data_IF_615964473730
#
_entry.id   IF_615964473730
#
_cell.length_a   1.000
_cell.length_b   1.000
_cell.length_c   1.000
_cell.angle_alpha   90.00
_cell.angle_beta   90.00
_cell.angle_gamma   90.00
#
_symmetry.space_group_name_H-M   'P 1'
#
loop_
_entity.id
_entity.type
_entity.pdbx_description
1 polymer ?
#
# COMPACT_ATOMS: atom_id res chain seq x y z
N UNK A 1 -11.46 3.15 28.50
CA UNK A 1 -11.97 3.56 27.27
C UNK A 1 -11.21 3.07 25.47
N UNK A 2 -11.64 2.42 24.91
CA UNK A 2 -10.55 1.96 23.56
C UNK A 2 -11.30 2.49 22.39
N UNK A 3 -9.82 2.97 22.29
CA UNK A 3 -10.29 3.34 20.99
C UNK A 3 -9.36 3.03 19.93
N UNK A 4 -10.08 1.97 19.27
CA UNK A 4 -9.19 1.27 17.74
C UNK A 4 -9.37 2.19 17.04
N UNK A 5 -8.43 2.78 15.91
CA UNK A 5 -8.50 3.14 15.19
C UNK A 5 -7.30 3.64 14.53
N UNK A 6 -6.46 2.31 13.60
CA UNK A 6 -6.07 3.30 12.84
C UNK A 6 -4.31 2.20 12.45
N UNK A 7 -5.32 1.02 11.73
CA UNK A 7 -4.68 -0.14 10.90
C UNK A 7 -5.37 -0.79 10.25
N UNK A 8 -6.21 0.18 9.00
CA UNK A 8 -7.47 -0.82 8.49
C UNK A 8 -7.55 -0.36 7.00
N UNK A 9 -6.01 -0.12 6.41
CA UNK A 9 -5.71 0.52 5.03
C UNK A 9 -5.10 -0.04 4.67
N UNK A 10 -5.06 -1.66 4.19
CA UNK A 10 -4.04 -2.19 2.84
C UNK A 10 -4.55 -2.40 2.25
N UNK A 11 -6.13 -3.49 2.51
CA UNK A 11 -7.07 -4.30 1.87
C UNK A 11 -8.76 -3.61 2.31
N UNK A 12 -9.18 -3.28 1.53
CA UNK A 12 -10.62 -2.89 1.39
C UNK A 12 -11.59 -3.89 0.99
N UNK A 13 -11.10 -5.36 0.59
CA UNK A 13 -11.59 -6.66 0.11
C UNK A 13 -11.92 -7.19 1.02
N UNK A 14 -11.04 -7.29 2.43
CA UNK A 14 -11.55 -8.66 3.46
C UNK A 14 -12.81 -7.93 4.59
N UNK A 15 -12.80 -8.54 5.90
CA UNK A 15 -13.86 -7.94 6.79
C UNK A 15 -12.78 -7.19 7.45
N UNK A 16 -12.81 -5.37 8.12
CA UNK A 16 -12.30 -4.67 8.39
C UNK A 16 -11.21 -4.82 9.72
N UNK A 17 -11.85 -6.52 9.86
CA UNK A 17 -11.00 -7.21 11.36
C UNK A 17 -9.68 -8.13 10.81
N UNK A 18 -9.69 -8.32 9.40
CA UNK A 18 -8.44 -8.97 8.83
C UNK A 18 -7.41 -8.47 8.08
N UNK A 19 -7.61 -6.97 7.81
CA UNK A 19 -6.46 -5.92 7.58
C UNK A 19 -5.99 -6.02 6.64
N UNK A 20 -4.59 -5.59 6.84
CA UNK A 20 -3.07 -5.39 6.85
C UNK A 20 -2.54 -6.58 7.08
N UNK A 21 -3.31 -7.75 7.08
CA UNK A 21 -2.04 -9.19 7.28
C UNK A 21 -0.65 -9.06 6.60
N UNK A 22 0.10 -9.81 7.80
CA UNK A 22 1.01 -10.32 7.75
C UNK A 22 1.18 -11.10 5.98
N UNK A 23 2.17 -10.81 5.09
CA UNK A 23 2.39 -11.61 3.97
C UNK A 23 1.34 -11.30 2.48
N UNK A 24 0.15 -10.25 2.82
CA UNK A 24 -0.69 -9.99 1.94
C UNK A 24 -0.04 -9.19 1.10
N UNK A 25 1.04 -8.21 1.34
CA UNK A 25 1.47 -7.80 -0.09
C UNK A 25 2.58 -8.24 -0.41
N UNK A 26 2.80 -9.66 -0.84
CA UNK A 26 3.43 -10.95 -1.71
C UNK A 26 2.89 -10.36 -3.07
N UNK A 27 1.79 -10.12 -3.26
CA UNK A 27 0.75 -10.36 -3.97
C UNK A 27 0.57 -9.30 -4.61
N UNK A 28 1.16 -7.99 -4.06
CA UNK A 28 0.88 -6.62 -4.65
C UNK A 28 2.40 -6.66 -5.30
N UNK A 29 3.46 -6.55 -4.23
CA UNK A 29 5.27 -6.41 -4.50
C UNK A 29 4.95 -7.39 -6.20
N UNK A 30 4.29 -8.57 -6.71
CA UNK A 30 4.71 -9.38 -7.96
C UNK A 30 3.66 -9.19 -9.02
N UNK A 31 2.68 -7.89 -8.51
CA UNK A 31 1.26 -7.58 -9.33
C UNK A 31 0.90 -8.74 -9.78
N UNK A 32 0.18 -10.05 -8.90
CA UNK A 32 -0.70 -10.92 -9.05
C UNK A 32 -1.93 -11.25 -8.27
N UNK A 33 -2.06 -9.94 -7.79
CA UNK A 33 -3.34 -10.11 -7.20
C UNK A 33 -4.91 -10.63 -8.08
N UNK A 34 -4.45 -10.96 -8.97
CA UNK A 34 -5.85 -11.22 -10.10
C UNK A 34 -5.40 -13.01 -9.83
N UNK A 35 -4.20 -13.04 -9.18
CA UNK A 35 -4.45 -14.92 -9.30
C UNK A 35 -4.74 -14.93 -7.76
N UNK A 36 -5.25 -16.12 -7.32
CA UNK A 36 -5.93 -16.56 -5.99
C UNK A 36 -5.19 -17.70 -5.58
N UNK A 37 -4.05 -17.65 -5.80
CA UNK A 37 -2.52 -18.26 -5.38
C UNK A 37 -2.97 -18.85 -3.84
N UNK A 38 -4.22 -18.65 -3.12
CA UNK A 38 -4.05 -19.31 -1.69
C UNK A 38 -5.45 -18.95 -1.23
N UNK A 39 -6.42 -19.90 -0.35
CA UNK A 39 -6.76 -19.92 0.40
C UNK A 39 -7.35 -18.56 1.67
N UNK A 40 -7.84 -17.84 1.38
CA UNK A 40 -7.88 -16.82 2.05
C UNK A 40 -7.42 -15.02 1.41
N UNK A 41 -6.66 -15.57 0.12
CA UNK A 41 -6.34 -14.32 -1.21
C UNK A 41 -6.95 -13.35 -0.55
N UNK A 42 -6.67 -11.70 -0.51
CA UNK A 42 -7.56 -10.80 0.25
C UNK A 42 -8.42 -10.24 -0.98
N UNK A 43 -8.01 -10.58 -2.44
CA UNK A 43 -8.99 -10.49 -3.33
C UNK A 43 -10.11 -11.36 -3.93
N UNK A 44 -10.18 -12.32 -3.02
CA UNK A 44 -11.42 -13.34 -3.66
C UNK A 44 -13.02 -13.28 -3.26
N UNK A 45 -13.26 -12.07 -3.13
CA UNK A 45 -14.47 -11.49 -3.04
C UNK A 45 -14.35 -9.66 -3.67
N UNK A 46 -13.71 -9.50 -5.15
CA UNK A 46 -13.39 -8.37 -5.89
C UNK A 46 -14.81 -8.26 -6.48
N UNK A 47 -15.82 -8.77 -5.94
CA UNK A 47 -17.27 -8.35 -6.51
C UNK A 47 -17.53 -6.71 -7.04
N UNK A 48 -16.59 -5.93 -6.53
CA UNK A 48 -16.94 -4.44 -6.45
C UNK A 48 -16.02 -4.07 -7.64
N UNK A 49 -16.18 -3.66 -8.88
CA UNK A 49 -15.24 -3.15 -9.64
C UNK A 49 -14.34 -2.11 -9.20
N UNK A 50 -14.75 -0.88 -8.58
CA UNK A 50 -13.91 0.06 -8.30
C UNK A 50 -13.02 -0.37 -7.20
N UNK A 51 -13.35 -1.27 -6.04
CA UNK A 51 -12.26 -1.85 -5.19
C UNK A 51 -11.02 -2.61 -5.80
N UNK A 52 -11.22 -3.61 -6.49
CA UNK A 52 -10.53 -4.36 -7.90
C UNK A 52 -9.53 -3.60 -7.86
N UNK A 53 -10.34 -2.14 -9.12
CA UNK A 53 -8.94 -1.53 -9.91
C UNK A 53 -8.30 -0.43 -8.96
N UNK A 54 -8.98 -0.16 -7.76
CA UNK A 54 -8.14 0.35 -6.53
C UNK A 54 -6.64 -0.72 -6.46
N UNK A 55 -7.03 -1.69 -5.83
CA UNK A 55 -6.21 -2.54 -5.73
C UNK A 55 -5.31 -3.05 -6.73
N UNK A 56 -5.48 -3.37 -7.73
CA UNK A 56 -4.60 -2.85 -9.20
C UNK A 56 -4.02 -1.94 -9.46
N UNK A 57 -4.17 -0.50 -9.18
CA UNK A 57 -3.25 0.33 -9.12
C UNK A 57 -2.36 0.49 -8.22
N UNK A 58 -2.61 -0.11 -6.88
CA UNK A 58 -1.83 0.08 -5.96
C UNK A 58 -0.50 -1.07 -6.20
N UNK A 59 -1.43 -2.46 -6.62
CA UNK A 59 -0.20 -3.40 -7.06
C UNK A 59 0.53 -3.17 -7.84
N UNK A 60 0.13 -2.28 -9.38
CA UNK A 60 1.45 -2.16 -10.03
C UNK A 60 2.07 -1.15 -9.85
N UNK A 61 1.52 -0.23 -8.65
CA UNK A 61 2.57 1.02 -8.29
C UNK A 61 3.50 0.27 -7.44
N UNK A 62 3.40 -0.72 -6.44
CA UNK A 62 4.25 -0.94 -5.65
C UNK A 62 5.22 -1.81 -6.63
N UNK A 63 4.77 -2.91 -7.76
CA UNK A 63 5.52 -3.63 -8.24
C UNK A 63 6.40 -2.86 -8.92
N UNK A 64 6.12 -1.63 -9.78
CA UNK A 64 7.41 -0.82 -10.28
C UNK A 64 7.84 -0.20 -9.11
N UNK A 65 7.42 0.57 -8.13
CA UNK A 65 8.33 0.81 -7.17
C UNK A 65 9.57 -0.16 -6.89
N UNK A 66 9.27 -1.58 -6.74
CA UNK A 66 10.58 -2.20 -6.15
C UNK A 66 11.36 -2.48 -7.46
N UNK A 67 10.88 -2.69 -8.98
CA UNK A 67 11.77 -2.40 -10.28
C UNK A 67 12.75 -1.88 -10.22
N UNK A 68 12.17 -0.20 -9.80
CA UNK A 68 13.34 0.72 -10.00
C UNK A 68 14.28 1.08 -8.41
N UNK A 69 13.78 0.53 -7.78
CA UNK A 69 14.60 0.51 -6.30
C UNK A 69 15.70 -0.23 -6.97
N UNK A 70 15.50 -1.48 -7.38
CA UNK A 70 16.48 -2.36 -7.65
C UNK A 70 17.60 -1.86 -8.90
N UNK A 71 16.89 -1.14 -9.42
CA UNK A 71 17.29 -0.90 -10.95
C UNK A 71 18.15 0.35 -10.56
N UNK A 72 17.97 1.45 -9.80
CA UNK A 72 18.58 2.65 -9.52
C UNK A 72 18.52 3.11 -8.28
N UNK A 73 18.07 2.69 -7.38
CA UNK A 73 18.30 2.57 -5.64
C UNK A 73 17.34 3.61 -5.59
N UNK A 74 16.28 4.33 -6.49
CA UNK A 74 15.04 5.26 -6.11
C UNK A 74 13.76 4.57 -6.79
N UNK A 75 12.58 4.82 -5.85
CA UNK A 75 11.62 3.58 -6.23
C UNK A 75 10.87 4.64 -7.25
N UNK A 76 11.12 6.27 -7.72
CA UNK A 76 10.31 7.05 -7.96
C UNK A 76 10.35 7.37 -9.62
N UNK A 77 11.17 5.89 -10.10
CA UNK A 77 10.94 6.12 -10.97
C UNK A 77 10.08 5.00 -12.31
N UNK A 78 8.67 5.19 -11.60
CA UNK A 78 7.94 4.04 -11.87
C UNK A 78 6.93 4.24 -12.69
N UNK A 79 6.78 5.64 -13.46
CA UNK A 79 5.94 5.55 -14.56
C UNK A 79 4.88 6.27 -14.16
N UNK A 80 4.48 6.25 -13.42
CA UNK A 80 3.36 7.13 -12.61
C UNK A 80 3.20 8.87 -12.99
N UNK A 81 2.72 9.19 -13.58
CA UNK A 81 2.39 10.49 -13.47
C UNK A 81 1.66 11.35 -12.24
N UNK A 82 1.99 12.35 -11.44
CA UNK A 82 1.52 12.60 -10.47
C UNK A 82 1.00 11.70 -9.09
N UNK A 83 2.13 10.82 -9.04
CA UNK A 83 2.16 9.74 -7.97
C UNK A 83 2.78 10.37 -6.93
N UNK A 84 2.19 10.49 -5.72
CA UNK A 84 3.58 10.85 -4.12
C UNK A 84 4.69 10.41 -4.30
N UNK A 85 5.54 10.93 -4.13
CA UNK A 85 7.20 10.81 -4.03
C UNK A 85 7.33 9.77 -2.79
N UNK A 86 7.85 9.02 -3.00
CA UNK A 86 8.63 8.27 -1.46
C UNK A 86 9.65 8.84 -1.72
N UNK A 87 10.19 9.58 -0.41
CA UNK A 87 10.61 10.46 0.68
C UNK A 87 11.79 9.54 0.55
N UNK A 88 13.40 9.65 0.70
CA UNK A 88 14.25 9.41 1.74
C UNK A 88 13.77 9.31 3.30
N UNK A 89 13.73 8.59 3.86
CA UNK A 89 13.52 8.60 5.56
C UNK A 89 14.66 9.01 5.86
N UNK A 90 13.72 10.19 7.02
CA UNK A 90 15.21 11.17 7.46
C UNK A 90 14.44 11.29 9.12
N UNK A 91 14.86 10.52 10.05
CA UNK A 91 14.50 10.18 11.19
C UNK A 91 14.54 11.98 11.82
N UNK A 92 15.09 13.13 11.78
CA UNK A 92 15.10 14.34 11.65
C UNK A 92 14.11 15.05 11.37
N UNK A 93 13.46 14.56 10.23
CA UNK A 93 12.16 15.46 10.20
C UNK A 93 11.08 14.89 10.56
N UNK A 94 9.50 15.66 10.70
CA UNK A 94 8.19 14.89 11.10
C UNK A 94 7.95 15.16 12.31
N UNK A 95 9.13 16.65 12.52
CA UNK A 95 9.25 16.36 14.09
C UNK A 95 10.35 15.34 15.22
N UNK A 96 11.03 14.75 14.43
CA UNK A 96 12.25 13.99 14.89
C UNK A 96 11.34 12.78 14.78
N UNK A 97 10.67 12.43 14.17
CA UNK A 97 10.05 10.69 13.87
C UNK A 97 10.15 10.07 12.97
N UNK A 98 10.87 11.13 11.62
CA UNK A 98 10.40 10.30 10.10
C UNK A 98 9.30 10.87 9.59
N UNK A 99 9.04 10.34 8.42
CA UNK A 99 7.95 10.24 7.81
C UNK A 99 7.84 8.44 6.88
N UNK A 100 6.89 8.32 6.67
CA UNK A 100 6.61 7.04 5.74
C UNK A 100 5.69 7.18 4.58
N UNK A 101 5.94 6.34 3.47
CA UNK A 101 4.68 5.99 2.85
C UNK A 101 3.63 5.20 2.92
N UNK A 102 2.76 5.49 3.11
CA UNK A 102 1.37 4.79 3.31
C UNK A 102 0.57 3.92 2.08
N UNK A 103 0.72 2.96 1.68
CA UNK A 103 -0.12 2.38 0.85
C UNK A 103 -1.03 1.95 1.03
N UNK A 104 -2.00 2.27 0.05
CA UNK A 104 -3.74 2.31 0.35
C UNK A 104 -4.29 2.37 -1.32
N UNK A 105 -5.69 0.94 -1.02
CA UNK A 105 -6.34 0.66 -1.96
C UNK A 105 -7.97 1.35 -1.82
N UNK A 106 -7.61 2.40 -1.76
CA UNK A 106 -8.99 3.40 -1.30
C UNK A 106 -9.33 4.16 -2.88
N UNK A 107 -11.10 4.36 -3.01
CA UNK A 107 -10.96 5.40 -3.28
C UNK A 107 -10.43 4.62 -5.18
N UNK A 108 -11.10 6.03 -6.51
CA UNK A 108 -10.98 5.65 -7.68
C UNK A 108 -9.55 6.28 -7.80
N UNK A 109 -8.38 5.28 -8.37
CA UNK A 109 -7.01 5.71 -8.67
C UNK A 109 -6.13 5.04 -7.77
N UNK A 110 -4.76 5.81 -7.78
CA UNK A 110 -3.70 5.91 -6.59
C UNK A 110 -3.93 6.71 -4.86
N UNK A 111 -4.02 6.21 -4.45
CA UNK A 111 -4.64 6.71 -2.91
C UNK A 111 -3.41 6.71 -1.86
N UNK A 112 -2.37 6.40 -2.56
CA UNK A 112 -1.14 6.71 -1.45
C UNK A 112 -0.63 7.74 -0.95
N UNK A 113 -0.09 8.13 0.36
CA UNK A 113 0.47 9.43 0.91
C UNK A 113 1.37 8.95 1.39
N UNK A 114 1.77 10.29 2.39
CA UNK A 114 3.15 10.01 3.17
C UNK A 114 2.58 10.91 4.12
N UNK A 115 2.87 10.05 5.45
CA UNK A 115 2.32 10.50 6.97
C UNK A 115 3.96 10.31 7.82
N UNK A 116 3.71 11.14 8.77
CA UNK A 116 4.84 10.80 10.46
C UNK A 116 5.20 9.91 10.76
N UNK A 117 5.84 9.31 11.18
CA UNK A 117 6.32 7.70 11.67
C UNK A 117 5.85 8.16 12.82
N UNK A 118 4.33 8.06 13.59
CA UNK A 118 4.20 8.68 14.81
C UNK A 118 3.26 7.44 15.76
N UNK A 119 3.18 6.42 14.97
CA UNK A 119 2.69 5.43 15.81
C UNK A 119 3.15 4.50 17.09
N UNK A 120 2.19 4.07 18.08
CA UNK A 120 3.09 3.62 19.11
C UNK A 120 3.96 3.96 20.16
N UNK A 121 4.03 5.32 20.01
CA UNK A 121 4.98 6.36 20.83
C UNK A 121 4.15 5.81 22.53
#
# INVERSE_FOLDING_TARGET
MWAARKIQRLLSLTPAYLSARHFAEVAFVFDTIDLNFYDGAPFHNATKPAKRNASMNVASFMSRNWVDFINQGNPNANGFANAIAWEVYNATVGGGVGRNMVLTATGDGLSSYVEDDTFRE
#
